data_IF_060653502440
#
_entry.id   IF_060653502440
#
_cell.length_a   1.000
_cell.length_b   1.000
_cell.length_c   1.000
_cell.angle_alpha   90.00
_cell.angle_beta   90.00
_cell.angle_gamma   90.00
#
_symmetry.space_group_name_H-M   'P 1'
#
loop_
_entity.id
_entity.type
_entity.pdbx_description
1 polymer ?
#
# COMPACT_ATOMS: atom_id res chain seq x y z
N UNK A 1 5.48 -2.96 25.12
CA UNK A 1 5.84 -2.61 23.68
C UNK A 1 6.69 -1.59 23.55
N UNK A 2 7.82 -2.02 22.34
CA UNK A 2 8.80 -1.03 22.40
C UNK A 2 8.53 -0.73 20.81
N UNK A 3 8.52 0.31 20.72
CA UNK A 3 8.49 1.41 19.62
C UNK A 3 9.73 1.58 18.41
N UNK A 4 9.68 1.37 17.15
CA UNK A 4 10.74 1.54 16.72
C UNK A 4 10.16 2.76 15.78
N UNK A 5 10.90 3.65 16.12
CA UNK A 5 10.26 5.11 15.51
C UNK A 5 10.48 5.89 14.16
N UNK A 6 11.78 5.19 13.82
CA UNK A 6 12.45 5.03 12.27
C UNK A 6 11.47 4.54 11.60
N UNK A 7 10.74 2.85 11.51
CA UNK A 7 10.12 2.45 11.04
C UNK A 7 8.20 2.83 10.98
N UNK A 8 8.12 3.75 12.19
CA UNK A 8 6.79 4.55 12.70
C UNK A 8 6.87 5.87 11.37
N UNK A 9 8.04 6.54 11.32
CA UNK A 9 8.25 7.69 10.21
C UNK A 9 8.57 7.06 9.06
N UNK A 10 8.85 6.57 8.82
CA UNK A 10 9.24 6.06 7.03
C UNK A 10 7.40 5.19 7.13
N UNK A 11 7.02 4.71 7.67
CA UNK A 11 5.84 4.25 7.37
C UNK A 11 4.36 5.49 7.38
N UNK A 12 4.68 6.36 7.90
CA UNK A 12 4.00 7.79 7.39
C UNK A 12 4.50 8.20 6.88
N UNK A 13 5.77 8.52 6.28
CA UNK A 13 6.11 9.09 4.68
C UNK A 13 5.72 8.16 3.91
N UNK A 14 6.01 7.34 4.03
CA UNK A 14 5.58 5.81 2.95
C UNK A 14 3.50 6.24 2.40
N UNK A 15 2.94 5.90 3.83
CA UNK A 15 1.53 6.00 3.43
C UNK A 15 1.06 7.65 2.85
N UNK A 16 1.83 8.77 3.39
CA UNK A 16 1.70 9.95 2.03
C UNK A 16 1.82 10.28 1.02
N UNK A 17 2.76 9.59 0.72
CA UNK A 17 3.31 9.76 -0.41
C UNK A 17 2.30 8.56 -1.95
N UNK A 18 2.12 7.52 -0.89
CA UNK A 18 0.64 6.55 -1.21
C UNK A 18 -0.49 7.13 -1.75
N UNK A 19 -0.83 7.57 -0.33
CA UNK A 19 -1.96 8.48 -0.53
C UNK A 19 -2.12 9.72 -1.63
N UNK A 20 -1.41 10.65 -1.51
CA UNK A 20 -1.04 11.62 -2.88
C UNK A 20 -0.83 11.13 -3.85
N UNK A 21 -0.45 9.98 -4.14
CA UNK A 21 -0.47 9.56 -5.61
C UNK A 21 -2.14 8.96 -5.39
N UNK A 22 -2.75 8.27 -5.19
CA UNK A 22 -4.31 8.41 -5.30
C UNK A 22 -4.65 9.19 -5.41
N UNK A 23 -4.49 10.66 -4.76
CA UNK A 23 -5.20 11.75 -4.96
C UNK A 23 -5.13 12.58 -6.05
N UNK A 24 -3.73 12.11 -6.38
CA UNK A 24 -3.35 13.01 -7.92
C UNK A 24 -3.66 12.10 -9.47
N UNK A 25 -4.11 10.73 -9.24
CA UNK A 25 -4.88 10.12 -9.83
C UNK A 25 -6.88 10.38 -9.54
N UNK A 26 -6.87 10.41 -8.77
CA UNK A 26 -8.22 10.67 -8.59
C UNK A 26 -8.62 12.37 -8.84
N UNK A 27 -7.72 13.33 -9.45
CA UNK A 27 -8.32 14.63 -9.85
C UNK A 27 -7.50 14.03 -11.30
N UNK A 28 -7.68 12.94 -11.85
CA UNK A 28 -7.19 13.27 -13.20
C UNK A 28 -6.13 12.97 -13.86
N UNK A 29 -5.00 13.17 -12.98
CA UNK A 29 -3.59 12.43 -13.34
C UNK A 29 -3.32 11.39 -13.70
N UNK A 30 -2.52 11.77 -14.92
CA UNK A 30 -2.08 9.89 -15.65
C UNK A 30 -0.51 9.38 -15.29
N UNK A 31 0.25 10.51 -14.73
CA UNK A 31 1.56 9.69 -14.56
C UNK A 31 1.51 8.62 -13.30
N UNK A 32 2.38 7.85 -14.36
CA UNK A 32 2.76 5.93 -13.71
C UNK A 32 1.48 5.70 -13.86
N UNK A 33 0.08 5.95 -14.23
CA UNK A 33 -0.57 5.26 -14.17
C UNK A 33 -0.72 3.86 -15.75
N UNK A 34 -0.27 4.25 -16.35
CA UNK A 34 0.43 3.31 -17.62
C UNK A 34 1.28 1.93 -17.12
N UNK A 35 1.82 2.38 -15.98
CA UNK A 35 2.77 1.41 -15.33
C UNK A 35 1.82 0.48 -13.99
N UNK A 36 0.75 0.60 -14.15
CA UNK A 36 -0.36 0.09 -13.46
C UNK A 36 -0.66 -1.32 -14.39
N UNK A 37 -1.29 -0.90 -15.37
CA UNK A 37 -1.76 -1.59 -16.87
C UNK A 37 -2.71 -2.13 -16.49
N UNK A 38 -3.24 -2.99 -17.13
CA UNK A 38 -4.67 -3.92 -17.61
C UNK A 38 -5.87 -2.79 -16.85
N UNK A 39 -6.72 -3.26 -16.52
CA UNK A 39 -8.31 -2.77 -16.62
C UNK A 39 -7.83 -1.43 -15.88
N UNK A 40 -6.92 -0.99 -15.07
CA UNK A 40 -6.75 0.32 -14.22
C UNK A 40 -6.72 1.24 -15.53
N UNK A 41 -5.81 1.01 -16.32
CA UNK A 41 -4.98 2.32 -17.17
C UNK A 41 -6.62 2.29 -17.89
N UNK A 42 -6.99 0.83 -18.32
CA UNK A 42 -8.04 1.76 -19.45
C UNK A 42 -9.46 2.22 -19.12
N UNK A 43 -9.88 1.63 -17.32
CA UNK A 43 -10.54 2.67 -16.59
C UNK A 43 -10.42 3.87 -16.42
N UNK A 44 -9.08 4.61 -16.49
CA UNK A 44 -7.94 6.13 -16.33
C UNK A 44 -8.01 6.88 -17.81
N UNK A 45 -8.24 6.35 -18.49
CA UNK A 45 -8.34 6.97 -20.00
C UNK A 45 -9.64 7.36 -20.10
N UNK A 46 -10.56 7.03 -20.04
CA UNK A 46 -12.13 6.62 -19.67
C UNK A 46 -12.90 6.61 -18.41
N UNK A 47 -12.67 7.97 -17.05
CA UNK A 47 -12.42 7.25 -16.18
C UNK A 47 -14.59 7.56 -15.84
N UNK A 48 -14.98 6.32 -15.63
CA UNK A 48 -16.62 6.55 -15.54
C UNK A 48 -16.38 7.34 -13.67
N UNK A 49 -17.59 7.97 -13.35
CA UNK A 49 -18.05 8.63 -12.06
C UNK A 49 -17.54 7.40 -10.59
N UNK A 50 -17.72 6.08 -11.04
CA UNK A 50 -17.75 5.20 -10.02
C UNK A 50 -16.26 4.78 -9.81
N UNK A 51 -15.54 4.95 -10.67
CA UNK A 51 -14.09 4.74 -10.55
C UNK A 51 -13.47 5.56 -9.87
N UNK A 52 -13.34 6.60 -10.40
CA UNK A 52 -13.04 7.85 -9.78
C UNK A 52 -13.83 7.86 -8.07
N UNK A 53 -14.56 7.75 -7.85
CA UNK A 53 -15.06 7.85 -6.23
C UNK A 53 -14.25 6.56 -5.46
N UNK A 54 -14.40 5.78 -6.53
CA UNK A 54 -13.26 4.46 -5.59
C UNK A 54 -11.84 4.81 -5.29
N UNK A 55 -11.12 5.51 -6.16
CA UNK A 55 -9.92 6.11 -6.58
C UNK A 55 -9.94 7.23 -5.53
N UNK A 56 -10.60 8.01 -4.77
CA UNK A 56 -10.63 9.45 -4.20
C UNK A 56 -10.52 8.48 -2.68
N UNK A 57 -11.49 7.74 -2.56
CA UNK A 57 -12.39 6.80 -1.26
C UNK A 57 -11.16 5.70 -1.06
N UNK A 58 -10.10 4.98 -1.94
CA UNK A 58 -8.96 4.57 -1.52
C UNK A 58 -8.18 5.90 -1.09
N UNK A 59 -7.82 7.10 -1.58
CA UNK A 59 -6.73 7.52 -0.72
C UNK A 59 -7.16 8.15 0.44
N UNK A 60 -8.39 8.25 0.81
CA UNK A 60 -8.77 8.49 2.25
C UNK A 60 -8.63 7.25 2.95
N UNK A 61 -8.73 6.18 2.19
CA UNK A 61 -8.35 4.80 3.89
C UNK A 61 -6.89 5.17 4.30
N UNK A 62 -6.12 5.17 2.85
CA UNK A 62 -5.28 5.51 3.04
C UNK A 62 -4.25 6.54 4.47
N UNK A 63 -4.91 7.48 4.28
CA UNK A 63 -4.95 8.30 5.15
C UNK A 63 -5.12 8.06 7.00
N UNK A 64 -5.99 6.96 6.87
CA UNK A 64 -6.29 6.07 8.41
C UNK A 64 -4.95 5.51 8.88
N UNK A 65 -4.30 5.22 7.84
CA UNK A 65 -2.88 4.86 7.76
C UNK A 65 -2.01 5.59 8.69
N UNK A 66 -1.86 6.68 8.36
CA UNK A 66 -1.08 7.65 9.08
C UNK A 66 -1.45 7.80 10.64
N UNK A 67 -2.71 8.44 10.93
CA UNK A 67 -3.74 8.31 11.88
C UNK A 67 -3.17 7.35 13.18
N UNK A 68 -3.36 5.89 12.26
CA UNK A 68 -2.79 4.75 13.01
C UNK A 68 -1.46 4.88 13.11
N UNK A 69 -0.50 5.25 12.78
CA UNK A 69 1.01 5.56 12.63
C UNK A 69 1.39 6.52 13.82
N UNK A 70 0.63 7.43 13.92
CA UNK A 70 0.68 8.42 14.50
C UNK A 70 0.20 7.98 16.05
N UNK A 71 -0.24 7.43 15.99
CA UNK A 71 -0.88 6.55 17.23
C UNK A 71 -0.55 6.17 18.23
N UNK A 72 0.74 5.19 17.43
CA UNK A 72 1.83 4.58 17.55
C UNK A 72 2.62 5.65 18.24
N UNK A 73 3.19 6.30 18.43
CA UNK A 73 3.98 7.72 18.66
C UNK A 73 3.48 8.25 20.34
N UNK A 74 1.97 7.83 20.50
CA UNK A 74 1.38 8.24 21.90
C UNK A 74 1.23 7.29 23.10
N UNK A 75 1.92 7.72 24.03
CA UNK A 75 2.19 6.63 25.20
C UNK A 75 0.69 6.37 26.04
N UNK A 76 0.27 5.55 25.46
CA UNK A 76 -0.98 5.69 26.11
C UNK A 76 -0.90 4.71 27.61
N UNK A 77 -1.63 4.70 28.23
CA UNK A 77 -1.35 4.63 29.60
C UNK A 77 -2.35 2.87 30.14
N UNK A 78 -3.39 2.73 29.11
CA UNK A 78 -4.44 2.16 29.21
C UNK A 78 -3.45 0.57 28.36
N UNK A 79 -3.18 -0.35 28.88
CA UNK A 79 -2.76 -1.97 28.36
C UNK A 79 -3.53 -2.25 27.20
N UNK A 80 -5.37 -2.15 27.08
CA UNK A 80 -5.69 -2.51 26.43
C UNK A 80 -5.34 -2.11 24.77
N UNK A 81 -5.56 -1.17 24.65
CA UNK A 81 -4.87 0.20 23.67
C UNK A 81 -3.67 -0.31 22.85
N UNK A 82 -2.84 -0.55 23.90
CA UNK A 82 -0.86 -0.68 23.28
C UNK A 82 -0.61 -2.21 22.93
N UNK A 83 -2.02 -3.25 23.30
CA UNK A 83 -2.32 -4.67 22.64
C UNK A 83 -3.25 -4.33 21.15
N UNK A 84 -4.07 -3.52 21.07
CA UNK A 84 -5.19 -3.46 19.62
C UNK A 84 -3.81 -3.16 19.29
N UNK A 85 -2.94 -1.92 19.35
CA UNK A 85 -2.30 -1.10 18.07
C UNK A 85 -1.07 -2.09 17.82
N UNK A 86 -0.54 -3.20 18.79
CA UNK A 86 0.22 -3.97 18.52
C UNK A 86 -0.06 -4.75 17.41
N UNK A 87 -0.86 -5.56 17.54
CA UNK A 87 -2.19 -6.63 16.70
C UNK A 87 -1.94 -5.95 15.34
N UNK A 88 -2.87 -4.64 15.53
CA UNK A 88 -2.98 -3.84 14.13
C UNK A 88 -1.92 -4.10 13.30
N UNK A 89 -0.55 -4.05 14.15
CA UNK A 89 0.50 -3.03 13.21
C UNK A 89 1.03 -4.56 12.79
N UNK A 90 1.16 -5.35 13.34
CA UNK A 90 1.52 -7.03 13.26
C UNK A 90 0.82 -7.66 11.84
N UNK A 91 -0.70 -8.04 11.90
CA UNK A 91 -1.53 -7.91 10.75
C UNK A 91 -1.60 -7.39 10.02
N UNK A 92 -1.88 -6.14 10.57
CA UNK A 92 -1.83 -4.99 8.92
C UNK A 92 -0.71 -4.49 8.25
N UNK A 93 0.54 -4.93 8.84
CA UNK A 93 2.14 -4.94 8.18
C UNK A 93 1.91 -6.74 7.55
N UNK A 94 1.68 -7.22 8.42
CA UNK A 94 1.75 -8.87 6.96
C UNK A 94 0.94 -9.02 6.23
N UNK A 95 -0.11 -8.33 5.93
CA UNK A 95 -1.40 -8.93 5.54
C UNK A 95 -1.01 -7.96 4.42
N UNK A 96 -0.11 -6.66 4.30
CA UNK A 96 0.12 -5.29 3.43
C UNK A 96 1.53 -6.02 2.46
N UNK A 97 2.25 -6.76 3.20
CA UNK A 97 3.64 -7.42 2.63
C UNK A 97 2.96 -8.58 1.94
N UNK A 98 2.16 -9.23 1.90
CA UNK A 98 1.52 -10.39 1.75
C UNK A 98 0.84 -10.60 0.34
N UNK A 99 -0.11 -8.74 0.39
CA UNK A 99 -0.72 -8.55 -0.72
C UNK A 99 0.40 -8.23 -1.80
N UNK A 100 1.42 -7.76 -1.87
CA UNK A 100 2.29 -7.32 -2.54
C UNK A 100 3.41 -8.08 -3.20
N UNK A 101 3.57 -9.62 -1.87
CA UNK A 101 4.75 -10.50 -2.35
C UNK A 101 3.71 -11.76 -3.17
N UNK A 102 2.22 -11.69 -2.90
CA UNK A 102 1.39 -12.85 -3.64
C UNK A 102 1.25 -12.31 -5.19
N UNK A 103 0.91 -10.64 -5.61
CA UNK A 103 1.10 -9.93 -6.47
C UNK A 103 2.20 -10.06 -7.00
N UNK A 104 3.10 -9.84 -6.64
CA UNK A 104 4.78 -10.46 -7.31
C UNK A 104 4.47 -11.68 -7.99
N UNK A 105 4.21 -12.88 -6.92
CA UNK A 105 4.49 -13.87 -7.77
C UNK A 105 3.26 -14.08 -8.69
N UNK A 106 2.58 -13.87 -8.71
CA UNK A 106 1.37 -14.10 -9.69
C UNK A 106 1.87 -13.00 -10.82
N UNK A 107 2.47 -11.80 -11.05
CA UNK A 107 2.47 -11.08 -11.70
C UNK A 107 4.27 -12.27 -12.65
N UNK A 108 4.78 -12.50 -11.66
CA UNK A 108 6.21 -13.20 -12.18
C UNK A 108 5.87 -14.75 -12.78
N UNK A 109 4.90 -15.42 -13.00
CA UNK A 109 4.23 -16.74 -13.28
C UNK A 109 3.70 -16.24 -14.34
N UNK A 110 3.26 -14.91 -14.78
CA UNK A 110 2.56 -14.41 -15.67
C UNK A 110 3.39 -13.83 -16.76
N UNK A 111 5.13 -13.06 -16.46
CA UNK A 111 5.89 -13.23 -17.32
C UNK A 111 6.93 -14.16 -17.45
N UNK A 112 6.64 -15.22 -17.57
CA UNK A 112 7.14 -17.02 -17.69
C UNK A 112 5.84 -17.60 -18.50
N UNK A 113 4.55 -16.90 -18.93
CA UNK A 113 3.75 -17.49 -19.61
C UNK A 113 2.85 -18.94 -18.90
N UNK A 114 2.93 -19.21 -17.37
CA UNK A 114 2.37 -19.84 -16.71
C UNK A 114 1.01 -19.56 -16.11
N UNK A 115 0.55 -17.95 -16.15
CA UNK A 115 -0.74 -17.50 -15.68
C UNK A 115 -0.60 -16.86 -17.02
N UNK A 116 -2.08 -16.11 -17.70
CA UNK A 116 -2.29 -16.19 -18.46
C UNK A 116 -3.18 -14.50 -17.75
N UNK A 117 -2.27 -13.14 -18.07
CA UNK A 117 -3.18 -12.20 -17.38
C UNK A 117 -2.83 -11.20 -18.74
N UNK A 118 -3.66 -9.93 -19.10
CA UNK A 118 -3.88 -9.16 -20.16
C UNK A 118 -2.82 -7.74 -19.29
N UNK A 119 -1.60 -8.15 -19.45
CA UNK A 119 -0.36 -7.20 -18.66
C UNK A 119 0.44 -7.14 -19.98
N UNK A 120 0.63 -5.69 -20.36
CA UNK A 120 1.65 -5.33 -21.30
C UNK A 120 2.83 -5.00 -20.71
N UNK A 121 4.26 -5.34 -21.40
CA UNK A 121 5.16 -5.70 -20.54
C UNK A 121 5.87 -4.64 -19.84
N UNK A 122 5.28 -3.50 -20.15
CA UNK A 122 5.82 -1.49 -19.82
C UNK A 122 5.06 -2.23 -18.07
N UNK A 123 3.89 -3.01 -18.20
CA UNK A 123 2.94 -2.93 -16.60
C UNK A 123 4.03 -4.03 -16.20
N UNK A 124 4.16 -5.18 -16.74
CA UNK A 124 4.67 -6.42 -15.57
C UNK A 124 6.25 -5.44 -15.51
N UNK A 125 7.22 -5.12 -15.73
CA UNK A 125 8.48 -4.71 -15.54
C UNK A 125 7.75 -3.29 -14.35
N UNK A 126 7.49 -2.79 -14.51
CA UNK A 126 7.36 -1.66 -13.03
C UNK A 126 6.69 -1.93 -12.00
N UNK A 127 5.80 -3.11 -12.51
CA UNK A 127 4.85 -3.73 -11.23
C UNK A 127 5.90 -4.61 -10.47
N UNK A 128 6.67 -5.35 -10.89
CA UNK A 128 7.86 -6.21 -10.39
C UNK A 128 9.13 -5.29 -9.88
N UNK A 129 9.86 -4.19 -10.58
CA UNK A 129 10.32 -3.74 -10.26
C UNK A 129 9.71 -2.89 -8.59
N UNK A 130 8.82 -1.83 -9.02
CA UNK A 130 8.28 -0.63 -8.40
C UNK A 130 6.96 -0.95 -7.43
N UNK A 131 5.87 -1.73 -7.65
CA UNK A 131 4.74 -1.14 -7.22
C UNK A 131 4.68 -2.78 -6.09
N UNK A 132 4.74 -3.54 -6.78
CA UNK A 132 4.86 -4.60 -5.90
C UNK A 132 5.60 -4.71 -4.38
N UNK A 133 7.32 -4.44 -4.96
CA UNK A 133 8.16 -4.22 -3.56
C UNK A 133 7.51 -2.95 -2.44
N UNK A 134 7.15 -1.86 -3.66
CA UNK A 134 6.14 -0.68 -2.71
C UNK A 134 5.53 -1.13 -1.52
N UNK A 135 4.54 -2.16 -2.06
CA UNK A 135 3.11 -2.36 -1.04
C UNK A 135 4.22 -3.14 0.14
N UNK A 136 5.28 -4.45 -0.62
CA UNK A 136 6.08 -5.16 0.70
C UNK A 136 7.01 -4.47 1.41
N UNK A 137 7.45 -2.95 1.45
CA UNK A 137 8.28 -2.20 1.71
C UNK A 137 7.29 -1.19 3.19
N UNK A 138 6.08 -1.08 2.69
CA UNK A 138 5.01 -0.74 3.48
C UNK A 138 4.66 -1.57 4.31
N UNK A 139 4.14 -2.90 4.34
CA UNK A 139 3.94 -4.27 5.60
C UNK A 139 5.42 -4.06 6.30
N UNK A 140 7.01 -3.83 5.81
CA UNK A 140 7.94 -3.66 6.64
C UNK A 140 7.96 -2.85 8.04
N UNK A 141 7.50 -1.41 7.36
CA UNK A 141 7.19 -0.61 7.88
C UNK A 141 6.43 -0.36 9.11
N UNK A 142 4.86 -1.06 8.49
CA UNK A 142 4.24 -0.94 10.01
C UNK A 142 4.42 -2.40 10.88
N UNK A 143 4.76 -3.43 9.63
CA UNK A 143 5.09 -4.77 11.41
C UNK A 143 6.55 -4.41 12.14
N UNK A 144 7.10 -3.06 11.90
CA UNK A 144 8.43 -3.42 12.70
C UNK A 144 8.52 -2.15 13.42
N UNK A 145 7.30 -1.22 13.10
CA UNK A 145 6.57 -0.27 13.75
C UNK A 145 6.69 -0.93 15.04
N UNK A 146 6.74 -1.76 16.02
CA UNK A 146 6.34 -2.28 16.96
C UNK A 146 6.90 -3.42 17.11
N UNK A 147 7.72 -3.53 18.59
CA UNK A 147 8.11 -5.10 18.80
C UNK A 147 7.49 -5.51 19.83
N UNK A 148 7.32 -6.61 20.43
CA UNK A 148 6.93 -6.56 21.64
C UNK A 148 8.42 -7.35 22.78
N UNK A 149 8.22 -6.87 24.04
CA UNK A 149 9.30 -6.46 24.95
C UNK A 149 9.21 -8.08 25.97
#
# INVERSE_FOLDING_TARGET
MKRNSWCVVLGIIWTLIFAGMSFYWAMGGLMGVRSLGGSIYEMSLNPSPSFMAIVWLTGFIKLFGVIFLLMLIIRWKKQIMNRMLYYTAKIGGAFLFLYGFLNFITILLNAFHILEFNLGPYATFWRLIFWEPYWMVGGVFYFFSVKRI
#
